data_IF_842457756412
#
_entry.id   IF_842457756412
#
_cell.length_a   1.000
_cell.length_b   1.000
_cell.length_c   1.000
_cell.angle_alpha   90.00
_cell.angle_beta   90.00
_cell.angle_gamma   90.00
#
_symmetry.space_group_name_H-M   'P 1'
#
loop_
_entity.id
_entity.type
_entity.pdbx_description
1 polymer ?
#
# COMPACT_ATOMS: atom_id res chain seq x y z
N UNK A 1 -0.70 12.08 17.68
CA UNK A 1 0.30 13.17 17.04
C UNK A 1 0.28 12.25 15.34
N UNK A 2 -0.33 11.02 15.34
CA UNK A 2 0.06 9.91 14.50
C UNK A 2 -1.85 9.83 13.36
N UNK A 3 -2.46 9.67 14.85
CA UNK A 3 -4.12 10.21 13.87
C UNK A 3 -4.19 11.41 12.75
N UNK A 4 -3.76 12.13 12.88
CA UNK A 4 -4.06 13.26 11.80
C UNK A 4 -3.82 13.23 10.19
N UNK A 5 -2.79 11.93 10.39
CA UNK A 5 -2.78 11.53 8.78
C UNK A 5 -3.56 10.57 8.29
N UNK A 6 -4.09 11.64 7.34
CA UNK A 6 -5.39 10.61 6.23
C UNK A 6 -4.49 9.06 5.54
N UNK A 7 -3.48 9.96 5.19
CA UNK A 7 -2.91 8.22 4.89
C UNK A 7 -2.76 7.13 5.77
N UNK A 8 -2.23 7.43 6.62
CA UNK A 8 -2.22 6.35 7.87
C UNK A 8 -3.84 5.93 8.08
N UNK A 9 -4.42 6.80 8.55
CA UNK A 9 -5.74 6.22 8.41
C UNK A 9 -5.97 4.87 7.35
N UNK A 10 -6.11 5.59 6.49
CA UNK A 10 -6.52 5.01 5.18
C UNK A 10 -5.16 3.62 4.95
N UNK A 11 -4.34 3.66 5.15
CA UNK A 11 -3.86 2.57 5.90
C UNK A 11 -3.83 1.70 6.89
N UNK A 12 -4.35 1.71 7.75
CA UNK A 12 -4.74 1.43 8.64
C UNK A 12 -6.40 0.55 8.47
N UNK A 13 -6.80 1.14 7.86
CA UNK A 13 -8.70 1.02 7.57
C UNK A 13 -8.46 -0.27 6.58
N UNK A 14 -7.37 -0.03 5.71
CA UNK A 14 -6.76 -1.25 4.29
C UNK A 14 -6.60 -2.21 5.55
N UNK A 15 -5.51 -2.27 6.13
CA UNK A 15 -5.27 -3.45 7.28
C UNK A 15 -6.09 -4.48 7.85
N UNK A 16 -7.23 -3.43 8.51
CA UNK A 16 -8.53 -4.11 9.25
C UNK A 16 -9.36 -4.86 8.21
N UNK A 17 -9.34 -3.99 7.01
CA UNK A 17 -10.42 -5.36 6.44
C UNK A 17 -9.53 -6.17 5.43
N UNK A 18 -8.29 -6.06 5.38
CA UNK A 18 -7.53 -7.04 4.99
C UNK A 18 -6.99 -8.49 5.55
N UNK A 19 -6.69 -8.39 6.66
CA UNK A 19 -6.34 -9.76 7.63
C UNK A 19 -7.69 -10.79 7.39
N UNK A 20 -9.29 -10.07 7.63
CA UNK A 20 -9.98 -10.90 7.48
C UNK A 20 -10.17 -11.67 6.22
N UNK A 21 -9.47 -11.03 4.91
CA UNK A 21 -9.83 -11.46 3.73
C UNK A 21 -9.03 -12.68 3.74
N UNK A 22 -7.62 -12.10 4.11
CA UNK A 22 -6.38 -13.01 3.60
C UNK A 22 -6.94 -14.51 4.77
N UNK A 23 -7.35 -13.96 5.84
CA UNK A 23 -7.70 -15.55 6.85
C UNK A 23 -8.80 -16.57 5.95
N UNK A 24 -9.58 -16.24 4.72
CA UNK A 24 -9.95 -16.97 3.67
C UNK A 24 -9.33 -17.65 2.80
N UNK A 25 -8.03 -17.35 2.74
CA UNK A 25 -7.66 -18.18 1.83
C UNK A 25 -7.37 -19.59 1.90
N UNK A 26 -6.95 -20.57 1.25
CA UNK A 26 -6.61 -21.76 1.26
C UNK A 26 -5.72 -22.41 2.49
N UNK A 27 -5.85 -22.50 3.50
CA UNK A 27 -4.72 -23.12 4.57
C UNK A 27 -3.13 -23.18 4.16
N UNK A 28 -3.35 -24.16 3.21
CA UNK A 28 -1.89 -23.99 2.47
C UNK A 28 -1.44 -23.11 1.62
N UNK A 29 -2.25 -21.77 1.28
CA UNK A 29 -1.49 -20.79 1.21
C UNK A 29 -1.53 -19.47 2.00
N UNK A 30 -2.08 -19.40 3.02
CA UNK A 30 -2.39 -18.46 4.24
C UNK A 30 -1.25 -18.46 4.92
N UNK A 31 -0.03 -19.03 5.37
CA UNK A 31 1.02 -18.48 5.42
C UNK A 31 2.34 -18.81 4.16
N UNK A 32 1.87 -18.61 3.49
CA UNK A 32 2.67 -18.46 2.16
C UNK A 32 2.44 -17.13 1.74
N UNK A 33 1.19 -17.09 0.58
CA UNK A 33 0.86 -15.83 -0.21
C UNK A 33 0.25 -14.65 0.67
N UNK A 34 -0.62 -15.42 1.74
CA UNK A 34 -1.28 -14.38 3.06
C UNK A 34 -0.52 -13.73 3.62
N UNK A 35 0.29 -14.54 4.03
CA UNK A 35 1.48 -13.99 5.37
C UNK A 35 2.09 -13.14 4.68
N UNK A 36 2.68 -13.36 3.42
CA UNK A 36 3.09 -12.34 2.93
C UNK A 36 2.55 -10.87 2.33
N UNK A 37 1.40 -10.58 1.74
CA UNK A 37 0.56 -9.88 1.83
C UNK A 37 0.40 -8.78 3.34
N UNK A 38 0.02 -9.68 4.11
CA UNK A 38 -0.08 -9.25 5.54
C UNK A 38 1.08 -8.41 6.06
N UNK A 39 2.38 -8.80 6.07
CA UNK A 39 3.63 -8.75 6.43
C UNK A 39 3.93 -7.30 4.98
N UNK A 40 3.82 -7.44 4.47
CA UNK A 40 3.71 -6.05 3.38
C UNK A 40 2.87 -4.75 3.51
N UNK A 41 1.60 -4.94 3.86
CA UNK A 41 0.78 -4.08 4.46
C UNK A 41 1.23 -3.81 5.92
N UNK A 42 1.80 -4.50 6.43
CA UNK A 42 2.20 -3.97 7.79
C UNK A 42 3.23 -2.75 7.47
N UNK A 43 4.59 -3.35 6.92
CA UNK A 43 5.43 -2.90 6.13
C UNK A 43 5.17 -1.23 5.80
N UNK A 44 4.35 -1.31 4.78
CA UNK A 44 3.65 -0.10 4.51
C UNK A 44 3.34 0.79 5.44
N UNK A 45 2.61 0.36 6.81
CA UNK A 45 1.86 1.52 7.98
C UNK A 45 3.40 1.87 8.37
N UNK A 46 4.23 0.74 9.02
CA UNK A 46 5.44 1.28 9.14
C UNK A 46 6.67 2.38 8.70
N UNK A 47 6.35 2.34 7.56
CA UNK A 47 6.97 3.32 6.90
C UNK A 47 6.60 4.39 6.50
N UNK A 48 5.13 4.67 7.03
CA UNK A 48 4.54 5.61 6.82
C UNK A 48 4.99 6.16 8.38
N UNK A 49 4.76 6.03 9.40
CA UNK A 49 5.26 5.77 10.89
C UNK A 49 6.74 6.87 10.79
N UNK A 50 7.60 5.76 10.49
CA UNK A 50 9.16 6.23 10.12
C UNK A 50 9.38 7.54 9.15
N UNK A 51 8.39 7.70 8.27
CA UNK A 51 8.07 9.31 7.16
C UNK A 51 7.62 10.37 8.16
N UNK A 52 6.75 9.88 8.98
CA UNK A 52 6.40 11.22 9.89
C UNK A 52 7.57 11.64 10.83
N UNK A 53 8.68 10.74 11.44
CA UNK A 53 9.29 11.26 12.28
C UNK A 53 10.75 11.67 12.04
N UNK A 54 10.92 11.43 10.23
CA UNK A 54 11.89 11.92 9.59
C UNK A 54 12.27 12.75 9.45
N UNK A 55 13.52 13.78 9.43
CA UNK A 55 14.01 14.94 9.32
C UNK A 55 13.47 15.25 7.38
N UNK A 56 14.48 13.97 6.78
CA UNK A 56 14.48 13.70 5.31
C UNK A 56 13.58 12.61 4.77
N UNK A 57 12.12 13.41 4.11
CA UNK A 57 11.29 12.38 4.05
C UNK A 57 11.24 11.77 2.71
N UNK A 58 12.18 12.09 1.61
CA UNK A 58 12.88 11.79 0.40
C UNK A 58 12.59 10.10 0.23
N UNK A 59 13.63 9.68 1.13
CA UNK A 59 13.48 8.20 0.90
C UNK A 59 12.71 7.44 1.11
N UNK A 60 11.61 7.77 2.57
CA UNK A 60 10.82 6.83 3.11
C UNK A 60 9.74 7.04 2.13
N UNK A 61 9.38 8.08 1.23
CA UNK A 61 8.22 8.24 0.60
C UNK A 61 8.28 7.56 -0.51
N UNK A 62 9.67 7.44 -1.22
CA UNK A 62 10.30 6.24 -2.61
C UNK A 62 9.61 5.05 -1.78
N UNK A 63 10.20 4.50 -0.81
CA UNK A 63 9.93 3.30 -0.35
C UNK A 63 8.86 3.13 0.02
N UNK A 64 7.88 3.89 0.49
CA UNK A 64 6.24 4.01 0.57
C UNK A 64 5.60 3.07 -0.79
N UNK A 65 5.97 3.97 -1.46
CA UNK A 65 5.85 3.97 -3.23
C UNK A 65 6.14 3.03 -3.82
N UNK A 66 7.21 1.73 -3.57
CA UNK A 66 7.71 0.77 -4.06
C UNK A 66 6.83 -0.66 -3.00
N UNK A 67 7.07 -0.17 -1.71
CA UNK A 67 5.61 -1.20 -0.90
C UNK A 67 4.62 -1.27 -1.54
N UNK A 68 3.47 0.32 -1.85
CA UNK A 68 2.26 0.37 -2.55
C UNK A 68 2.20 -0.86 -3.99
N UNK A 69 3.22 -0.62 -4.56
CA UNK A 69 3.17 -1.21 -5.92
C UNK A 69 3.84 -2.58 -5.74
N UNK A 70 4.09 -3.23 -4.58
CA UNK A 70 4.76 -4.79 -4.10
C UNK A 70 3.42 -5.49 -4.06
N UNK A 71 2.58 -4.57 -2.66
CA UNK A 71 1.30 -4.98 -2.29
C UNK A 71 0.30 -5.33 -3.12
N UNK A 72 0.33 -4.22 -4.06
CA UNK A 72 -1.29 -4.01 -5.39
C UNK A 72 -0.74 -5.37 -6.26
N UNK A 73 0.48 -5.65 -6.29
CA UNK A 73 1.29 -7.19 -7.10
C UNK A 73 0.56 -8.25 -6.29
N UNK A 74 0.65 -8.21 -5.50
CA UNK A 74 0.52 -9.31 -4.57
C UNK A 74 -0.50 -9.26 -4.47
N UNK A 75 -1.72 -9.03 -4.11
CA UNK A 75 -3.35 -8.68 -3.78
C UNK A 75 -3.71 -9.01 -5.71
N UNK A 76 -3.18 -8.29 -6.47
CA UNK A 76 -3.22 -9.18 -7.75
C UNK A 76 -3.41 -10.82 -7.85
N UNK A 77 -2.21 -10.76 -7.85
CA UNK A 77 -1.85 -12.48 -7.97
C UNK A 77 -2.72 -13.28 -7.11
N UNK A 78 -3.10 -13.26 -5.77
CA UNK A 78 -3.95 -13.53 -4.93
C UNK A 78 -5.62 -13.39 -5.99
N UNK A 79 -5.63 -12.49 -6.59
CA UNK A 79 -6.99 -12.48 -7.34
C UNK A 79 -6.94 -13.81 -8.57
N UNK A 80 -5.94 -13.65 -9.49
CA UNK A 80 -5.61 -14.47 -10.20
C UNK A 80 -5.20 -15.85 -9.84
N UNK A 81 -4.99 -15.99 -9.02
CA UNK A 81 -4.81 -17.46 -7.98
C UNK A 81 -6.40 -17.76 -7.26
N UNK A 82 -7.11 -17.26 -7.67
CA UNK A 82 -8.62 -17.08 -7.14
C UNK A 82 -8.76 -17.32 -5.50
N UNK A 83 -7.82 -17.18 -4.52
CA UNK A 83 -7.98 -17.08 -3.19
C UNK A 83 -8.47 -16.01 -2.99
N UNK A 84 -8.75 -14.80 -3.60
CA UNK A 84 -9.54 -13.37 -3.50
C UNK A 84 -10.74 -13.40 -4.75
N UNK A 85 -12.07 -13.20 -4.27
CA UNK A 85 -13.02 -12.80 -4.82
C UNK A 85 -13.22 -11.82 -5.47
N UNK A 86 -13.04 -11.58 -7.09
CA UNK A 86 -13.21 -10.20 -7.56
C UNK A 86 -13.67 -9.27 -7.04
N UNK A 87 -14.82 -8.76 -6.33
CA UNK A 87 -15.27 -8.02 -5.52
C UNK A 87 -14.18 -7.60 -4.14
N UNK A 88 -13.78 -8.29 -3.53
CA UNK A 88 -12.69 -8.39 -2.72
C UNK A 88 -11.53 -7.83 -3.37
N UNK A 89 -10.89 -7.88 -4.65
CA UNK A 89 -9.97 -7.43 -5.53
C UNK A 89 -10.45 -5.97 -5.89
N UNK A 90 -11.46 -5.37 -6.26
CA UNK A 90 -11.79 -4.50 -6.63
C UNK A 90 -11.49 -3.26 -5.40
N UNK A 91 -12.12 -3.81 -4.61
CA UNK A 91 -11.82 -3.36 -3.00
C UNK A 91 -10.89 -2.76 -1.91
N UNK A 92 -10.16 -3.78 -2.74
CA UNK A 92 -8.59 -3.83 -1.96
C UNK A 92 -8.10 -2.86 -3.02
N UNK A 93 -8.23 -3.06 -4.64
CA UNK A 93 -7.62 -1.86 -5.10
C UNK A 93 -7.92 -0.37 -5.00
N UNK A 94 -9.52 -0.03 -4.82
CA UNK A 94 -9.64 0.94 -4.55
C UNK A 94 -9.40 1.80 -3.48
N UNK A 95 -9.02 1.24 -2.41
CA UNK A 95 -8.28 1.69 -1.00
C UNK A 95 -6.81 1.48 -1.35
N UNK A 96 -6.05 1.33 -2.29
CA UNK A 96 -4.79 1.11 -2.47
C UNK A 96 -4.42 1.93 -3.15
N UNK A 97 -5.60 2.58 -3.93
CA UNK A 97 -5.43 3.89 -4.94
C UNK A 97 -5.98 4.86 -4.62
N UNK A 98 -6.72 4.84 -3.23
CA UNK A 98 -6.93 6.14 -2.74
C UNK A 98 -5.25 6.45 -1.71
N UNK A 99 -4.50 5.07 -0.99
CA UNK A 99 -3.81 5.21 -0.72
C UNK A 99 -2.32 6.09 -1.50
N UNK A 100 -2.57 5.43 -2.88
CA UNK A 100 -1.38 6.00 -4.05
C UNK A 100 -1.46 7.32 -4.15
N UNK A 101 -2.47 8.45 -4.01
CA UNK A 101 -3.05 9.60 -4.62
C UNK A 101 -2.67 10.53 -3.37
N UNK A 102 -2.53 9.66 -1.71
CA UNK A 102 -2.38 10.38 -0.92
C UNK A 102 -0.97 10.85 -0.83
N UNK A 103 -0.36 9.39 -1.18
CA UNK A 103 1.18 9.55 -1.30
C UNK A 103 1.83 10.33 -2.54
N UNK A 104 1.03 10.55 -3.52
CA UNK A 104 1.65 11.67 -4.59
C UNK A 104 1.18 12.93 -4.14
N UNK A 105 0.38 13.64 -3.49
CA UNK A 105 0.50 14.34 -2.40
C UNK A 105 1.70 14.82 -1.84
N UNK A 106 1.91 14.12 -0.98
CA UNK A 106 3.66 14.01 0.08
C UNK A 106 4.21 13.92 -0.84
N UNK A 107 4.08 13.38 -2.12
CA UNK A 107 5.91 13.36 -2.90
C UNK A 107 5.63 14.54 -3.52
N UNK A 108 4.57 15.04 -4.11
CA UNK A 108 5.14 16.20 -4.68
C UNK A 108 5.18 17.54 -3.89
N UNK A 109 4.94 17.24 -1.96
CA UNK A 109 4.81 18.74 -1.32
C UNK A 109 6.78 18.37 -1.17
N UNK A 110 7.14 17.42 -1.37
CA UNK A 110 8.40 16.84 -0.38
C UNK A 110 9.68 16.43 -1.35
N UNK A 111 9.01 16.43 -2.52
CA UNK A 111 10.41 15.50 -3.57
C UNK A 111 9.92 16.57 -5.21
N UNK A 112 10.16 17.93 -4.74
CA UNK A 112 9.89 18.37 -5.92
C UNK A 112 10.51 18.38 -7.78
N UNK A 113 11.58 17.53 -7.37
CA UNK A 113 11.63 16.49 -8.79
C UNK A 113 10.75 15.67 -9.31
N UNK A 114 9.83 15.48 -8.52
CA UNK A 114 8.75 14.23 -8.82
C UNK A 114 7.96 14.33 -9.72
N UNK A 115 8.09 15.68 -10.07
CA UNK A 115 6.93 16.44 -11.26
C UNK A 115 7.36 16.06 -12.46
N UNK A 116 8.23 16.06 -12.48
CA UNK A 116 8.81 16.53 -13.94
C UNK A 116 9.22 14.95 -14.39
N UNK A 117 9.48 13.81 -13.07
CA UNK A 117 9.43 12.62 -14.20
C UNK A 117 8.16 11.97 -14.33
N UNK A 118 7.42 12.33 -13.92
CA UNK A 118 5.27 11.90 -13.92
C UNK A 118 5.68 11.91 -15.40
N UNK A 119 5.75 13.38 -15.71
CA UNK A 119 5.26 13.34 -17.29
C UNK A 119 5.96 12.66 -18.34
N UNK A 120 6.86 11.73 -18.24
CA UNK A 120 8.16 11.26 -18.97
C UNK A 120 7.42 9.41 -19.34
N UNK A 121 6.64 8.94 -17.96
CA UNK A 121 6.09 7.55 -17.72
C UNK A 121 4.77 8.07 -18.80
N UNK A 122 4.36 8.62 -19.14
CA UNK A 122 2.83 8.27 -19.82
C UNK A 122 3.24 9.12 -21.37
N UNK A 123 4.16 8.64 -22.08
CA UNK A 123 5.04 8.77 -23.60
C UNK A 123 4.84 7.67 -23.90
#
# INVERSE_FOLDING_TARGET
>A
MLQNLVIYQKTYDLLLWLYPVVNKFPKSQRFVLGQHIENKALDLLQLLIRAQAAMDKKTYLRGISIALDELRTLVRLAKDLKFMQLKQYEQAADRLNEIAKLLCGLMKRFIPEYTESAYQKQG
#
